data_IF_250626208935
#
_entry.id   IF_250626208935
#
_cell.length_a   1.000
_cell.length_b   1.000
_cell.length_c   1.000
_cell.angle_alpha   90.00
_cell.angle_beta   90.00
_cell.angle_gamma   90.00
#
_symmetry.space_group_name_H-M   'P 1'
#
loop_
_entity.id
_entity.type
_entity.pdbx_description
1 polymer ?
#
# COMPACT_ATOMS: atom_id res chain seq x y z
N UNK A 1 12.67 -17.72 -6.44
CA UNK A 1 13.13 -16.34 -7.24
C UNK A 1 14.76 -16.90 -7.03
N UNK A 2 15.40 -16.96 -7.75
CA UNK A 2 16.62 -16.69 -7.90
C UNK A 2 17.40 -15.38 -7.49
N UNK A 3 17.14 -14.64 -6.32
CA UNK A 3 18.05 -13.51 -6.28
C UNK A 3 18.97 -12.94 -6.85
N UNK A 4 20.10 -13.72 -7.01
CA UNK A 4 20.98 -13.63 -7.64
C UNK A 4 21.35 -13.25 -9.05
N UNK A 5 20.18 -13.86 -9.59
CA UNK A 5 20.42 -13.66 -11.33
C UNK A 5 19.32 -12.84 -11.46
N UNK A 6 18.03 -12.41 -10.65
CA UNK A 6 17.75 -10.87 -10.94
C UNK A 6 18.62 -9.86 -10.58
N UNK A 7 19.53 -9.61 -10.17
CA UNK A 7 20.54 -8.86 -9.39
C UNK A 7 21.38 -8.54 -10.72
N UNK A 8 21.72 -9.78 -11.29
CA UNK A 8 23.10 -9.77 -12.65
C UNK A 8 22.23 -9.42 -13.72
N UNK A 9 21.39 -9.93 -13.63
CA UNK A 9 19.78 -9.66 -15.30
C UNK A 9 19.82 -7.92 -14.85
N UNK A 10 19.43 -7.16 -13.87
CA UNK A 10 19.27 -6.15 -13.89
C UNK A 10 20.67 -5.42 -14.15
N UNK A 11 21.81 -5.46 -13.71
CA UNK A 11 22.96 -4.74 -13.79
C UNK A 11 23.21 -5.07 -14.85
N UNK A 12 23.47 -5.80 -15.90
CA UNK A 12 23.63 -6.23 -17.37
C UNK A 12 22.47 -5.33 -18.06
N UNK A 13 21.12 -5.35 -17.57
CA UNK A 13 20.34 -4.20 -18.36
C UNK A 13 21.04 -2.44 -18.46
N UNK A 14 20.80 -2.45 -17.11
CA UNK A 14 21.83 -1.02 -16.36
C UNK A 14 22.72 -0.86 -17.46
N UNK A 15 23.91 -1.13 -17.37
CA UNK A 15 25.40 -1.57 -18.17
C UNK A 15 24.52 -0.91 -19.48
N UNK A 16 24.46 -2.40 -20.38
CA UNK A 16 23.93 -2.15 -21.54
C UNK A 16 23.12 -0.44 -22.02
N UNK A 17 22.29 -0.16 -21.32
CA UNK A 17 21.52 1.07 -21.37
C UNK A 17 22.54 2.23 -21.62
N UNK A 18 22.90 2.33 -20.57
CA UNK A 18 24.22 3.19 -20.24
C UNK A 18 25.07 3.74 -21.48
N UNK A 19 25.90 1.83 -21.78
CA UNK A 19 26.84 1.88 -23.30
C UNK A 19 26.17 2.61 -24.33
N UNK A 20 24.74 2.14 -24.35
CA UNK A 20 24.19 2.42 -26.12
C UNK A 20 23.84 4.27 -25.88
N UNK A 21 24.05 4.56 -24.88
CA UNK A 21 23.47 6.42 -24.74
C UNK A 21 24.85 6.90 -24.92
N UNK A 22 25.60 6.53 -24.22
CA UNK A 22 27.61 6.99 -24.59
C UNK A 22 28.15 6.54 -25.74
N UNK A 23 28.04 5.71 -26.17
CA UNK A 23 28.87 4.99 -27.06
C UNK A 23 28.20 4.60 -28.59
N UNK A 24 27.82 5.27 -29.55
CA UNK A 24 27.60 4.83 -30.31
C UNK A 24 27.98 3.97 -31.52
N UNK A 25 28.00 3.06 -31.22
CA UNK A 25 28.83 1.75 -32.24
C UNK A 25 29.42 0.52 -31.14
N UNK A 26 29.93 -0.33 -31.94
CA UNK A 26 30.25 -1.83 -31.24
C UNK A 26 31.76 -1.83 -31.60
N UNK A 27 32.41 -0.63 -30.42
CA UNK A 27 34.11 -0.51 -30.40
C UNK A 27 34.74 -1.79 -28.81
N UNK A 28 36.04 -1.66 -29.57
CA UNK A 28 36.76 -2.38 -28.19
C UNK A 28 36.61 -1.67 -26.62
N UNK A 29 36.22 -0.32 -26.75
CA UNK A 29 36.02 0.43 -25.67
C UNK A 29 35.02 -0.33 -24.81
N UNK A 30 33.91 -0.18 -25.89
CA UNK A 30 32.72 -0.36 -25.53
C UNK A 30 32.93 -1.90 -24.60
N UNK A 31 33.28 -2.89 -25.59
CA UNK A 31 33.77 -4.34 -24.18
C UNK A 31 34.25 -3.91 -23.49
N UNK A 32 35.04 -3.14 -23.14
CA UNK A 32 36.45 -3.33 -22.05
C UNK A 32 34.94 -2.65 -20.69
N UNK A 33 34.44 -1.71 -21.22
CA UNK A 33 33.90 -1.25 -20.14
C UNK A 33 32.75 -1.59 -19.29
N UNK A 34 32.02 -2.60 -20.07
CA UNK A 34 31.12 -3.87 -20.23
C UNK A 34 31.43 -4.87 -19.15
N UNK A 35 32.37 -5.15 -19.52
CA UNK A 35 33.32 -6.15 -18.78
C UNK A 35 33.25 -5.75 -17.20
N UNK A 36 34.59 -4.68 -17.28
CA UNK A 36 34.61 -3.78 -16.16
C UNK A 36 33.12 -3.71 -15.06
N UNK A 37 32.53 -2.90 -15.72
CA UNK A 37 30.58 -2.74 -15.12
C UNK A 37 29.80 -3.66 -14.62
N UNK A 38 30.51 -5.13 -15.40
CA UNK A 38 29.55 -6.04 -15.20
C UNK A 38 30.14 -7.46 -13.90
N UNK A 39 31.27 -7.30 -14.25
CA UNK A 39 32.19 -8.41 -13.34
C UNK A 39 33.45 -7.84 -12.69
N UNK A 40 33.21 -6.29 -12.85
CA UNK A 40 35.02 -5.86 -11.58
C UNK A 40 33.69 -4.52 -10.68
N UNK A 41 33.48 -4.01 -11.34
CA UNK A 41 33.19 -2.68 -10.60
C UNK A 41 31.32 -2.80 -10.79
N UNK A 42 30.68 -3.43 -10.52
CA UNK A 42 28.85 -3.54 -10.64
C UNK A 42 28.06 -2.15 -10.16
N UNK A 43 27.43 -1.28 -11.82
CA UNK A 43 26.90 -0.31 -10.88
C UNK A 43 25.86 -0.38 -9.76
N UNK A 44 25.36 -1.12 -9.85
CA UNK A 44 24.31 -1.62 -8.60
C UNK A 44 25.12 -2.29 -7.16
N UNK A 45 25.15 -1.70 -6.18
CA UNK A 45 25.47 -2.71 -4.80
C UNK A 45 24.34 -3.72 -5.20
N UNK A 46 25.23 -5.06 -4.18
CA UNK A 46 24.40 -5.80 -3.84
C UNK A 46 23.24 -5.65 -3.57
N UNK A 47 22.25 -6.78 -3.18
CA UNK A 47 20.69 -7.07 -2.75
C UNK A 47 20.79 -6.57 -1.44
N UNK A 48 20.84 -5.62 -0.69
CA UNK A 48 20.51 -5.56 0.68
C UNK A 48 19.44 -6.24 1.35
N UNK A 49 18.99 -7.63 1.81
CA UNK A 49 17.70 -8.33 2.56
C UNK A 49 17.09 -7.54 4.01
N UNK A 50 16.10 -7.08 4.02
CA UNK A 50 15.40 -6.60 5.47
C UNK A 50 14.36 -7.37 5.57
N UNK A 51 14.31 -7.66 6.26
CA UNK A 51 13.02 -8.02 7.56
C UNK A 51 12.35 -7.17 7.47
N UNK A 52 11.16 -7.11 7.06
CA UNK A 52 10.05 -6.66 7.59
C UNK A 52 8.80 -7.46 8.17
N UNK A 53 8.53 -7.16 9.70
CA UNK A 53 7.23 -8.29 10.47
C UNK A 53 6.39 -7.54 9.51
N UNK A 54 5.30 -8.31 9.42
CA UNK A 54 3.92 -8.25 9.26
C UNK A 54 3.27 -7.45 10.15
N UNK A 55 2.51 -6.77 9.73
CA UNK A 55 1.33 -6.00 10.96
C UNK A 55 0.39 -6.78 11.43
N UNK A 56 0.34 -6.61 12.33
CA UNK A 56 -1.02 -7.07 13.02
C UNK A 56 -1.93 -6.77 13.01
N UNK A 57 -2.58 -7.73 12.22
CA UNK A 57 -3.93 -8.09 12.44
C UNK A 57 -5.14 -7.87 13.12
N UNK A 58 -6.46 -7.50 13.14
CA UNK A 58 -7.14 -7.68 13.85
C UNK A 58 -7.93 -9.03 13.93
N UNK A 59 -8.40 -9.68 14.58
CA UNK A 59 -9.36 -11.27 14.94
C UNK A 59 -10.29 -10.87 13.89
N UNK A 60 -10.93 -9.65 13.84
CA UNK A 60 -12.27 -9.19 13.18
C UNK A 60 -12.39 -8.89 11.99
N UNK A 61 -13.29 -9.48 11.15
CA UNK A 61 -13.25 -8.77 10.19
C UNK A 61 -13.88 -7.22 10.04
N UNK A 62 -13.84 -6.56 8.48
CA UNK A 62 -14.43 -5.20 8.52
C UNK A 62 -15.91 -5.03 8.98
N UNK A 63 -16.49 -6.21 8.40
CA UNK A 63 -17.97 -6.05 8.88
C UNK A 63 -18.31 -6.60 9.87
N UNK A 64 -17.46 -7.37 10.89
CA UNK A 64 -17.58 -7.71 12.49
C UNK A 64 -17.66 -6.17 13.31
N UNK A 65 -16.50 -5.38 12.91
CA UNK A 65 -16.55 -3.80 13.38
C UNK A 65 -17.97 -3.04 12.97
N UNK A 66 -18.73 -3.48 12.03
CA UNK A 66 -20.21 -2.47 12.03
C UNK A 66 -20.99 -3.34 13.34
N UNK A 67 -20.92 -4.98 12.98
CA UNK A 67 -22.36 -6.10 13.58
C UNK A 67 -21.87 -5.95 15.17
N UNK A 68 -20.35 -6.50 15.58
CA UNK A 68 -20.13 -6.79 16.60
C UNK A 68 -19.31 -5.66 17.82
N UNK A 69 -18.54 -5.04 17.18
CA UNK A 69 -18.26 -3.56 17.83
C UNK A 69 -18.95 -2.65 17.88
N UNK A 70 -19.86 -2.41 16.51
CA UNK A 70 -20.31 -0.95 16.46
C UNK A 70 -19.37 0.31 16.54
N UNK A 71 -18.32 0.00 16.00
CA UNK A 71 -17.62 1.04 15.34
C UNK A 71 -17.74 1.56 14.42
N UNK A 72 -18.68 1.08 13.53
CA UNK A 72 -18.95 1.55 11.92
C UNK A 72 -20.36 0.86 11.94
N UNK A 73 -21.11 2.02 11.02
CA UNK A 73 -22.63 1.68 10.86
C UNK A 73 -22.77 0.36 10.03
N UNK A 74 -23.68 -0.32 9.93
CA UNK A 74 -23.47 -1.87 9.17
C UNK A 74 -24.09 -1.29 7.55
N UNK A 75 -24.87 -0.22 7.37
CA UNK A 75 -24.90 -0.01 5.82
C UNK A 75 -23.99 0.83 5.68
N UNK A 76 -23.08 1.57 6.18
CA UNK A 76 -22.14 2.39 5.56
C UNK A 76 -20.92 1.00 4.95
N UNK A 77 -20.30 0.09 6.39
CA UNK A 77 -20.04 -1.05 5.77
C UNK A 77 -20.45 -1.61 4.32
N UNK A 78 -21.74 -1.73 4.28
CA UNK A 78 -22.14 -2.63 3.04
C UNK A 78 -22.27 -1.84 1.82
N UNK A 79 -22.05 -0.51 1.53
CA UNK A 79 -22.12 0.37 0.63
C UNK A 79 -20.43 0.47 0.05
N UNK A 80 -19.47 0.32 1.36
CA UNK A 80 -17.97 0.93 0.59
C UNK A 80 -17.87 -0.63 0.35
N UNK A 81 -18.30 -1.93 0.72
CA UNK A 81 -18.18 -3.37 0.55
C UNK A 81 -18.33 -3.69 -1.10
N UNK A 82 -19.64 -3.20 -1.81
CA UNK A 82 -19.92 -3.45 -2.76
C UNK A 82 -18.84 -3.64 -4.26
N UNK A 83 -18.95 -4.15 -4.69
CA UNK A 83 -17.81 -4.78 -5.81
C UNK A 83 -18.68 -4.12 -7.23
N UNK A 84 -19.73 -3.85 -6.62
CA UNK A 84 -20.63 -3.27 -8.01
C UNK A 84 -20.61 -2.11 -8.29
N UNK A 85 -20.31 -1.21 -7.39
CA UNK A 85 -20.29 0.27 -7.02
C UNK A 85 -18.91 0.81 -7.76
N UNK A 86 -17.47 0.21 -7.38
CA UNK A 86 -15.99 0.28 -7.18
C UNK A 86 -15.45 -0.42 -8.07
N UNK A 87 -14.63 -0.35 -9.16
CA UNK A 87 -14.02 -1.00 -9.89
C UNK A 87 -12.79 -2.30 -8.22
N UNK A 88 -12.66 -3.60 -8.85
CA UNK A 88 -12.00 -4.23 -8.31
C UNK A 88 -10.80 -3.63 -7.26
N UNK A 89 -10.08 -2.85 -7.81
CA UNK A 89 -8.76 -1.82 -6.80
C UNK A 89 -9.49 -1.16 -5.76
N UNK A 90 -10.56 -0.65 -5.65
CA UNK A 90 -10.97 0.50 -4.82
C UNK A 90 -12.19 0.14 -4.11
N UNK A 91 -12.29 -1.26 -3.58
CA UNK A 91 -13.44 -1.57 -2.60
C UNK A 91 -12.86 -1.58 -1.22
N UNK A 92 -13.40 -2.07 -0.14
CA UNK A 92 -12.57 -2.28 0.81
C UNK A 92 -13.83 -3.68 1.14
N UNK A 93 -13.11 -4.73 1.25
CA UNK A 93 -14.22 -6.28 1.52
C UNK A 93 -14.62 -6.47 2.42
N UNK A 94 -15.71 -6.84 3.01
CA UNK A 94 -16.27 -6.83 4.33
C UNK A 94 -15.50 -7.95 4.92
N UNK A 95 -14.59 -9.07 4.26
CA UNK A 95 -14.30 -10.21 5.51
C UNK A 95 -12.61 -9.44 5.63
N UNK A 96 -12.62 -8.66 4.63
CA UNK A 96 -11.06 -7.87 5.04
C UNK A 96 -10.65 -7.91 6.65
N UNK A 97 -9.67 -8.66 6.99
CA UNK A 97 -9.15 -8.24 8.43
C UNK A 97 -8.28 -6.94 8.35
N UNK A 98 -8.97 -5.94 8.98
CA UNK A 98 -7.95 -4.79 8.98
C UNK A 98 -6.70 -5.07 10.11
N UNK A 99 -5.85 -4.24 10.00
CA UNK A 99 -4.71 -3.93 11.12
C UNK A 99 -5.43 -3.19 12.20
N UNK A 100 -4.71 -4.11 13.14
CA UNK A 100 -5.10 -3.35 14.73
C UNK A 100 -4.54 -2.28 14.83
N UNK A 101 -3.66 -1.43 14.45
CA UNK A 101 -3.68 0.51 14.38
C UNK A 101 -5.17 1.25 13.76
N UNK A 102 -5.35 0.41 12.52
CA UNK A 102 -6.27 1.22 11.51
C UNK A 102 -7.70 0.89 12.78
N UNK A 103 -7.87 -0.40 13.40
CA UNK A 103 -9.20 -0.63 14.05
C UNK A 103 -9.28 1.08 15.32
N UNK A 104 -7.75 0.75 16.22
CA UNK A 104 -7.69 1.50 16.94
C UNK A 104 -8.13 3.13 16.64
N UNK A 105 -7.10 3.53 15.80
CA UNK A 105 -7.50 4.21 15.03
C UNK A 105 -9.27 4.48 14.99
N UNK A 106 -9.94 3.90 14.17
CA UNK A 106 -11.20 4.21 13.89
C UNK A 106 -12.14 4.26 15.48
N UNK A 107 -12.10 3.75 16.28
CA UNK A 107 -12.64 3.44 17.28
C UNK A 107 -11.95 4.70 18.12
N UNK A 108 -11.08 5.20 18.36
CA UNK A 108 -10.44 6.51 19.24
C UNK A 108 -11.16 7.70 18.24
N UNK A 109 -11.45 8.11 16.78
CA UNK A 109 -11.84 9.32 16.27
C UNK A 109 -13.17 8.78 16.46
N UNK A 110 -13.80 8.01 15.95
CA UNK A 110 -15.58 7.88 16.16
C UNK A 110 -16.29 7.70 17.11
N UNK A 111 -15.26 7.40 18.40
CA UNK A 111 -16.58 6.67 19.23
C UNK A 111 -15.55 7.34 20.91
N UNK A 112 -14.68 7.51 21.19
CA UNK A 112 -13.43 8.56 21.52
C UNK A 112 -13.53 10.01 21.76
N UNK A 113 -14.12 10.26 20.00
CA UNK A 113 -13.68 11.59 19.84
C UNK A 113 -12.16 12.43 19.76
N UNK A 114 -11.30 11.52 19.51
CA UNK A 114 -9.44 11.88 20.12
C UNK A 114 -8.76 12.20 18.93
N UNK A 115 -7.92 13.06 18.56
CA UNK A 115 -6.98 13.45 17.66
C UNK A 115 -6.39 12.56 18.34
N UNK A 116 -5.62 11.88 16.71
CA UNK A 116 -4.45 10.75 16.81
C UNK A 116 -3.21 11.34 16.10
N UNK A 117 -2.39 10.33 16.14
CA UNK A 117 -1.17 10.67 15.54
C UNK A 117 -0.86 8.53 15.38
N UNK A 118 -0.92 8.28 13.80
CA UNK A 118 -0.55 7.48 13.18
C UNK A 118 0.81 7.00 12.76
N UNK A 119 1.43 6.64 13.72
CA UNK A 119 3.47 6.40 13.16
C UNK A 119 3.64 4.70 12.82
N UNK A 120 3.74 4.49 11.23
CA UNK A 120 3.42 3.01 10.91
C UNK A 120 4.83 3.55 10.08
N UNK A 121 5.43 2.58 9.30
CA UNK A 121 5.82 2.11 8.02
C UNK A 121 5.20 2.05 6.79
N UNK A 122 5.56 2.57 5.36
CA UNK A 122 4.99 2.48 4.05
C UNK A 122 4.01 1.47 3.90
N UNK A 123 3.31 1.33 3.28
CA UNK A 123 3.06 0.10 2.87
C UNK A 123 1.61 -0.59 3.94
N UNK A 124 2.01 0.28 5.28
CA UNK A 124 0.67 -0.19 6.74
C UNK A 124 -0.65 0.45 6.34
N UNK A 125 -1.50 1.00 5.30
CA UNK A 125 -2.62 1.41 5.32
C UNK A 125 -3.08 2.70 6.21
N UNK A 126 -2.05 3.38 6.37
CA UNK A 126 -2.29 4.49 7.15
C UNK A 126 -3.17 5.29 6.56
N UNK A 127 -3.50 5.75 5.26
CA UNK A 127 -4.50 6.43 4.84
C UNK A 127 -5.98 5.78 4.99
N UNK A 128 -6.13 4.65 5.08
CA UNK A 128 -7.50 4.16 5.71
C UNK A 128 -7.65 4.08 7.26
N UNK A 129 -6.75 4.63 7.97
CA UNK A 129 -6.82 5.20 9.56
C UNK A 129 -7.64 6.08 9.73
N UNK A 130 -7.54 6.92 8.65
CA UNK A 130 -8.27 8.67 8.94
C UNK A 130 -9.31 8.30 7.80
N UNK A 131 -9.37 8.18 6.26
CA UNK A 131 -10.34 7.86 5.35
C UNK A 131 -11.31 7.25 5.92
N UNK A 132 -11.44 5.77 6.56
CA UNK A 132 -12.86 5.17 6.98
C UNK A 132 -13.96 6.22 7.72
N UNK A 133 -12.67 6.60 9.47
CA UNK A 133 -13.81 7.72 10.13
C UNK A 133 -14.52 8.82 9.00
N UNK A 134 -13.36 9.59 8.55
CA UNK A 134 -13.88 10.88 7.84
C UNK A 134 -15.14 10.47 7.00
N UNK A 135 -15.51 9.16 5.89
CA UNK A 135 -16.34 8.74 4.89
C UNK A 135 -17.17 8.18 6.35
N UNK A 136 -16.76 7.69 7.01
CA UNK A 136 -18.26 7.06 8.33
C UNK A 136 -19.02 8.40 8.81
N UNK A 137 -18.08 9.88 9.10
CA UNK A 137 -18.64 10.72 9.56
C UNK A 137 -19.78 11.34 8.55
N UNK A 138 -19.19 11.32 7.64
CA UNK A 138 -19.57 12.52 5.94
C UNK A 138 -21.49 10.99 5.65
N UNK A 139 -20.92 10.16 6.04
CA UNK A 139 -22.07 9.18 5.83
C UNK A 139 -23.01 9.87 6.82
N UNK A 140 -22.58 9.57 8.21
CA UNK A 140 -23.72 10.03 9.35
C UNK A 140 -24.35 11.73 9.17
N UNK A 141 -23.61 12.16 8.60
CA UNK A 141 -24.22 13.57 8.29
C UNK A 141 -25.31 13.65 7.07
N UNK A 142 -24.71 12.94 6.57
CA UNK A 142 -25.97 12.97 4.95
C UNK A 142 -26.80 12.25 5.25
N UNK A 143 -26.94 11.30 6.41
CA UNK A 143 -28.24 10.43 6.89
C UNK A 143 -29.32 11.70 7.82
N UNK A 144 -28.51 12.60 8.84
CA UNK A 144 -28.87 13.68 9.27
C UNK A 144 -29.70 14.73 8.46
N UNK A 145 -28.60 14.82 7.34
CA UNK A 145 -29.25 16.34 7.11
C UNK A 145 -29.36 15.64 5.59
N UNK A 146 -30.22 14.96 4.86
CA UNK A 146 -30.13 14.68 3.50
C UNK A 146 -30.54 15.90 2.66
N UNK A 147 -29.66 16.55 2.11
CA UNK A 147 -29.69 17.47 1.02
C UNK A 147 -30.87 17.41 -0.09
N UNK A 148 -31.54 18.01 0.23
CA UNK A 148 -32.67 18.38 -1.16
C UNK A 148 -32.68 17.89 -2.73
N UNK A 149 -32.94 17.05 -2.83
CA UNK A 149 -32.61 16.68 -4.51
C UNK A 149 -33.18 18.02 -5.18
N UNK A 150 -32.26 19.00 -5.23
CA UNK A 150 -32.92 19.93 -6.21
C UNK A 150 -32.74 19.26 -7.65
#
# INVERSE_FOLDING_TARGET
>A
MEYSKFYRDANRIMVNTLLSIWFKGKGKEQNYLREILTKREPLMSGPIFQTVFPWEQSTESFADHASKLKILDEKFVKAISDERLTGEEQNFPAERRPYLHQTKSWDCMLNKHKTIVVTTGTGSGKTECFMIPVLQDLYRQRIKNPLDSG
#
